data_IF_704304701978
#
_entry.id   IF_704304701978
#
_cell.length_a   1.000
_cell.length_b   1.000
_cell.length_c   1.000
_cell.angle_alpha   90.00
_cell.angle_beta   90.00
_cell.angle_gamma   90.00
#
_symmetry.space_group_name_H-M   'P 1'
#
loop_
_entity.id
_entity.type
_entity.pdbx_description
1 polymer ?
#
# COMPACT_ATOMS: atom_id res chain seq x y z
N UNK A 1 -10.03 3.42 4.24
CA UNK A 1 -8.71 4.19 2.41
C UNK A 1 -9.20 3.35 1.73
N UNK A 2 -8.64 2.06 1.18
CA UNK A 2 -9.25 1.04 -0.31
C UNK A 2 -10.37 2.06 -1.18
N UNK A 3 -11.37 1.98 -0.13
CA UNK A 3 -12.58 2.43 -0.67
C UNK A 3 -12.62 3.95 -1.39
N UNK A 4 -11.62 4.79 -0.90
CA UNK A 4 -11.33 6.00 -1.08
C UNK A 4 -10.63 5.81 -2.81
N UNK A 5 -9.46 5.14 -2.49
CA UNK A 5 -8.64 4.96 -3.55
C UNK A 5 -9.33 4.64 -4.93
N UNK A 6 -9.97 3.42 -4.37
CA UNK A 6 -10.92 2.86 -5.76
C UNK A 6 -11.68 4.23 -6.33
N UNK A 7 -13.39 4.59 -5.61
CA UNK A 7 -13.43 5.86 -6.14
C UNK A 7 -12.47 6.63 -6.94
N UNK A 8 -11.31 7.38 -6.29
CA UNK A 8 -11.14 8.38 -7.05
C UNK A 8 -10.38 7.51 -8.09
N UNK A 9 -10.07 6.39 -8.54
CA UNK A 9 -9.69 6.16 -9.53
C UNK A 9 -10.85 5.35 -11.05
N UNK A 10 -11.99 5.73 -10.61
CA UNK A 10 -13.05 5.93 -10.75
C UNK A 10 -12.96 7.18 -11.38
N UNK A 11 -13.14 8.31 -10.45
CA UNK A 11 -13.54 9.69 -10.71
C UNK A 11 -12.45 10.46 -11.61
N UNK A 12 -11.36 9.95 -11.61
CA UNK A 12 -10.57 10.02 -12.28
C UNK A 12 -10.67 9.38 -14.06
N UNK A 13 -11.02 8.67 -14.31
CA UNK A 13 -11.06 7.79 -15.72
C UNK A 13 -12.43 8.55 -16.49
N UNK A 14 -13.28 8.75 -15.10
CA UNK A 14 -14.81 9.53 -15.64
C UNK A 14 -14.54 11.10 -16.14
N UNK A 15 -13.40 11.56 -15.37
CA UNK A 15 -13.18 13.17 -15.81
C UNK A 15 -12.39 12.77 -17.05
N UNK A 16 -11.49 11.70 -17.51
CA UNK A 16 -10.73 11.33 -18.62
C UNK A 16 -11.84 11.12 -19.68
N UNK A 17 -12.75 10.22 -19.75
CA UNK A 17 -13.82 10.01 -20.72
C UNK A 17 -14.57 11.50 -21.08
N UNK A 18 -14.86 12.31 -20.05
CA UNK A 18 -15.75 13.41 -20.55
C UNK A 18 -15.12 14.61 -21.12
N UNK A 19 -13.51 14.45 -20.94
CA UNK A 19 -12.54 15.79 -21.75
C UNK A 19 -12.70 15.56 -23.11
N UNK A 20 -12.77 14.50 -23.61
CA UNK A 20 -12.97 14.30 -25.22
C UNK A 20 -14.09 12.74 -24.99
N UNK A 21 -14.69 13.39 -25.67
CA UNK A 21 -16.31 12.04 -26.15
C UNK A 21 -15.93 11.17 -27.40
N UNK A 22 -15.07 10.81 -27.03
CA UNK A 22 -15.21 9.79 -28.63
C UNK A 22 -15.41 8.63 -28.05
N UNK A 23 -15.50 7.21 -29.35
CA UNK A 23 -15.80 6.14 -28.96
C UNK A 23 -14.77 5.28 -28.25
N UNK A 24 -14.00 5.64 -28.65
CA UNK A 24 -12.59 5.20 -27.67
C UNK A 24 -12.39 5.59 -26.23
N UNK A 25 -13.54 6.44 -26.18
CA UNK A 25 -13.15 7.01 -24.27
C UNK A 25 -14.37 6.49 -23.87
N UNK A 26 -15.59 6.47 -24.64
CA UNK A 26 -16.91 5.28 -24.09
C UNK A 26 -16.50 4.22 -23.75
N UNK A 27 -15.69 3.23 -24.77
CA UNK A 27 -15.30 2.22 -24.92
C UNK A 27 -14.20 1.52 -23.75
N UNK A 28 -13.48 2.43 -22.82
CA UNK A 28 -12.06 2.55 -22.23
C UNK A 28 -13.15 2.70 -20.94
N UNK A 29 -13.84 3.51 -20.52
CA UNK A 29 -15.26 3.64 -19.22
C UNK A 29 -15.91 2.83 -19.20
N UNK A 30 -16.36 1.68 -20.56
CA UNK A 30 -17.14 0.70 -19.75
C UNK A 30 -16.07 -0.61 -19.53
N UNK A 31 -15.08 -0.35 -19.91
CA UNK A 31 -14.09 -1.92 -18.94
C UNK A 31 -13.53 -1.13 -18.21
N UNK A 32 -13.19 -0.22 -17.63
CA UNK A 32 -13.02 0.86 -16.53
C UNK A 32 -13.94 0.56 -15.57
N UNK A 33 -15.25 0.50 -15.68
CA UNK A 33 -16.34 0.23 -15.04
C UNK A 33 -16.25 -1.54 -14.57
N UNK A 34 -16.21 -2.32 -15.26
CA UNK A 34 -16.27 -3.84 -15.23
C UNK A 34 -15.09 -3.83 -15.12
N UNK A 35 -13.87 -4.02 -14.66
CA UNK A 35 -12.80 -3.53 -13.82
C UNK A 35 -13.43 -3.57 -12.58
N UNK A 36 -13.97 -2.16 -12.19
CA UNK A 36 -14.17 -1.99 -10.66
C UNK A 36 -14.97 -3.00 -10.09
N UNK A 37 -16.68 -3.20 -11.16
CA UNK A 37 -17.23 -4.15 -10.47
C UNK A 37 -16.77 -5.21 -10.25
N UNK A 38 -16.14 -5.86 -11.10
CA UNK A 38 -15.13 -7.28 -11.14
C UNK A 38 -14.25 -7.21 -9.97
N UNK A 39 -13.54 -6.30 -9.42
CA UNK A 39 -12.42 -6.54 -8.41
C UNK A 39 -13.99 -6.24 -7.00
N UNK A 40 -15.02 -5.74 -6.94
CA UNK A 40 -15.96 -5.17 -6.03
C UNK A 40 -16.30 -7.01 -5.45
N UNK A 41 -16.75 -7.77 -6.52
CA UNK A 41 -17.66 -8.99 -6.80
C UNK A 41 -16.66 -9.90 -6.39
N UNK A 42 -15.05 -9.61 -6.71
CA UNK A 42 -14.06 -10.76 -6.32
C UNK A 42 -13.56 -10.27 -4.80
N UNK A 43 -13.64 -9.31 -4.48
CA UNK A 43 -13.35 -8.97 -2.66
C UNK A 43 -13.98 -9.22 -2.13
N UNK A 44 -15.26 -9.19 -2.13
CA UNK A 44 -16.83 -9.35 -1.54
C UNK A 44 -16.96 -11.11 -1.48
N UNK A 45 -16.84 -11.87 -2.57
CA UNK A 45 -17.54 -13.42 -2.56
C UNK A 45 -16.11 -13.87 -2.85
N UNK A 46 -15.03 -13.37 -3.27
CA UNK A 46 -13.73 -14.32 -3.26
C UNK A 46 -13.02 -14.58 -2.30
N UNK A 47 -13.04 -12.87 -1.21
CA UNK A 47 -12.74 -13.35 0.32
C UNK A 47 -11.72 -13.56 0.48
N UNK A 48 -12.77 -15.43 0.71
CA UNK A 48 -12.01 -16.13 1.08
C UNK A 48 -10.71 -17.04 0.52
N UNK A 49 -11.02 -16.64 -0.81
CA UNK A 49 -9.54 -17.15 -2.04
C UNK A 49 -8.30 -16.09 -1.56
N UNK A 50 -8.88 -14.93 -1.52
CA UNK A 50 -7.98 -13.81 -1.07
C UNK A 50 -6.74 -14.17 0.22
N UNK A 51 -7.63 -14.49 0.99
CA UNK A 51 -7.39 -14.81 2.28
C UNK A 51 -6.16 -15.91 2.10
N UNK A 52 -6.72 -16.84 1.62
CA UNK A 52 -6.05 -18.25 1.54
C UNK A 52 -5.11 -17.97 0.10
N UNK A 53 -5.06 -16.89 -0.77
CA UNK A 53 -3.77 -16.77 -1.41
C UNK A 53 -2.43 -15.97 -0.51
N UNK A 54 -3.22 -15.41 -0.03
CA UNK A 54 -2.11 -14.10 1.44
C UNK A 54 -1.68 -15.32 2.29
N UNK A 55 -2.06 -16.41 1.99
CA UNK A 55 -1.84 -17.30 3.51
C UNK A 55 -2.12 -16.88 4.73
N UNK A 56 -3.43 -16.14 5.04
CA UNK A 56 -3.37 -15.20 6.32
C UNK A 56 -4.30 -16.05 7.62
N UNK A 57 -4.46 -16.84 6.84
CA UNK A 57 -5.16 -18.26 7.91
C UNK A 57 -3.79 -19.54 8.15
N UNK A 58 -2.84 -19.80 7.56
CA UNK A 58 -1.50 -20.63 7.22
C UNK A 58 -1.08 -19.95 8.78
N UNK A 59 -1.48 -20.69 9.84
CA UNK A 59 -0.49 -20.48 10.99
C UNK A 59 -1.54 -20.14 12.18
N UNK A 60 -2.58 -19.88 11.87
CA UNK A 60 -3.80 -18.97 13.27
C UNK A 60 -4.52 -20.07 13.52
N UNK A 61 -4.22 -21.43 12.91
CA UNK A 61 -5.50 -22.44 13.49
C UNK A 61 -4.63 -23.21 14.95
N UNK A 62 -4.03 -23.02 15.55
CA UNK A 62 -3.60 -23.56 16.69
C UNK A 62 -2.91 -23.37 17.63
N UNK A 63 -2.80 -21.50 18.13
CA UNK A 63 -3.07 -21.03 19.13
C UNK A 63 -4.26 -20.43 19.45
N UNK A 64 -5.26 -20.45 20.36
CA UNK A 64 -5.63 -19.94 21.57
C UNK A 64 -4.92 -18.23 21.77
N UNK A 65 -5.01 -17.29 20.99
CA UNK A 65 -4.04 -16.80 21.63
C UNK A 65 -4.40 -16.10 22.94
N UNK A 66 -3.33 -16.65 23.77
CA UNK A 66 -3.38 -16.58 25.52
C UNK A 66 -2.65 -15.16 25.29
N UNK A 67 -3.24 -14.14 25.58
CA UNK A 67 -3.38 -12.48 25.77
C UNK A 67 -2.28 -12.59 26.89
N UNK A 68 -2.49 -13.18 27.84
CA UNK A 68 -1.50 -13.17 29.27
C UNK A 68 -0.16 -13.75 29.18
N UNK A 69 0.24 -14.50 27.97
CA UNK A 69 1.89 -14.93 27.93
C UNK A 69 2.39 -14.20 25.70
N UNK A 70 1.62 -13.30 25.68
CA UNK A 70 2.33 -12.45 24.72
C UNK A 70 3.75 -11.77 24.80
N UNK A 71 4.80 -12.56 23.79
CA UNK A 71 5.98 -12.25 24.06
C UNK A 71 6.11 -10.24 23.39
N UNK A 72 7.03 -9.77 24.51
CA UNK A 72 7.02 -8.29 24.05
C UNK A 72 7.59 -8.13 22.36
N UNK A 73 8.29 -9.40 22.10
CA UNK A 73 9.20 -8.98 20.98
C UNK A 73 8.39 -9.29 19.82
N UNK A 74 7.25 -10.32 19.84
CA UNK A 74 6.11 -10.62 19.05
C UNK A 74 5.41 -9.78 18.40
N UNK A 75 4.71 -8.79 19.78
CA UNK A 75 4.13 -7.57 19.57
C UNK A 75 4.94 -6.20 18.60
N UNK A 76 6.37 -5.69 19.06
CA UNK A 76 6.96 -5.17 18.17
C UNK A 76 7.16 -5.44 17.01
N UNK A 77 7.43 -6.79 16.58
CA UNK A 77 7.43 -7.81 15.17
C UNK A 77 6.16 -7.02 14.00
N UNK A 78 4.74 -7.59 14.89
CA UNK A 78 3.75 -7.41 14.49
C UNK A 78 3.08 -5.72 14.38
N UNK A 79 4.01 -4.78 15.53
CA UNK A 79 4.02 -3.59 14.79
C UNK A 79 4.50 -3.31 14.07
N UNK A 80 6.02 -3.68 13.69
CA UNK A 80 6.57 -2.74 12.52
C UNK A 80 6.39 -3.67 11.14
N UNK A 81 5.52 -4.54 11.01
CA UNK A 81 4.97 -5.32 9.82
C UNK A 81 3.73 -4.28 9.54
N UNK A 82 2.85 -3.92 10.23
CA UNK A 82 1.69 -3.05 10.16
C UNK A 82 2.17 -1.44 9.97
N UNK A 83 3.41 -1.17 10.33
CA UNK A 83 3.85 -0.04 9.80
C UNK A 83 4.17 0.13 8.59
N UNK A 84 5.31 -0.98 8.34
CA UNK A 84 6.16 -0.81 6.91
C UNK A 84 4.77 -1.37 6.35
N UNK A 85 4.03 -2.40 6.22
CA UNK A 85 3.09 -2.82 5.20
C UNK A 85 2.43 -1.17 4.79
N UNK A 86 1.54 -1.05 5.81
CA UNK A 86 0.57 0.70 5.70
C UNK A 86 1.11 1.73 5.03
N UNK A 87 3.08 1.77 5.24
CA UNK A 87 3.65 2.31 4.32
C UNK A 87 4.03 2.25 2.88
N UNK A 88 4.32 0.96 2.53
CA UNK A 88 4.09 0.47 1.42
C UNK A 88 2.72 0.49 0.73
N UNK A 89 1.25 0.13 1.44
CA UNK A 89 0.31 0.02 0.24
C UNK A 89 -0.41 1.46 0.49
N UNK A 90 0.32 2.27 1.00
CA UNK A 90 -0.24 3.94 1.28
C UNK A 90 0.36 4.64 -0.14
N UNK A 91 1.74 4.48 -0.57
CA UNK A 91 2.62 5.09 -1.21
C UNK A 91 3.25 4.85 -1.83
N UNK A 92 2.67 2.62 -2.82
CA UNK A 92 3.09 2.37 -3.60
C UNK A 92 2.14 2.96 -4.67
N UNK A 93 0.57 3.20 -4.90
CA UNK A 93 0.04 3.76 -6.17
C UNK A 93 0.53 5.10 -6.39
N UNK A 94 0.69 6.30 -5.55
CA UNK A 94 1.27 7.37 -5.19
C UNK A 94 2.75 7.37 -6.23
N UNK A 95 3.28 6.62 -6.34
CA UNK A 95 4.80 6.39 -6.11
C UNK A 95 4.93 6.13 -8.07
N UNK A 96 4.07 4.81 -8.36
CA UNK A 96 3.64 4.30 -10.04
C UNK A 96 2.97 5.23 -10.08
N UNK A 97 1.97 6.26 -9.62
CA UNK A 97 1.84 7.48 -10.78
C UNK A 97 2.26 8.24 -10.96
N UNK A 98 3.64 8.44 -10.11
CA UNK A 98 4.13 9.72 -10.56
C UNK A 98 5.05 9.23 -11.61
N UNK A 99 5.64 7.85 -11.62
CA UNK A 99 6.62 7.64 -12.25
C UNK A 99 5.81 7.42 -14.05
N UNK A 100 4.58 6.65 -14.31
CA UNK A 100 3.61 7.34 -15.14
C UNK A 100 3.69 8.53 -15.88
N UNK A 101 3.15 9.69 -14.91
CA UNK A 101 3.13 10.99 -15.06
C UNK A 101 4.68 11.40 -15.70
N UNK A 102 5.83 11.14 -15.27
CA UNK A 102 7.13 11.65 -15.42
C UNK A 102 7.20 10.96 -16.97
N UNK A 103 7.15 9.50 -17.15
CA UNK A 103 7.33 8.97 -18.71
C UNK A 103 6.19 9.92 -19.58
N UNK A 104 5.07 10.23 -19.10
CA UNK A 104 4.12 11.12 -20.05
C UNK A 104 4.48 12.41 -20.27
N UNK A 105 5.07 12.85 -19.66
CA UNK A 105 5.68 14.50 -19.65
C UNK A 105 6.53 14.45 -20.68
N UNK A 106 7.59 13.58 -20.68
CA UNK A 106 8.49 13.56 -21.14
C UNK A 106 8.80 13.70 -22.65
N UNK A 107 7.37 12.40 -23.15
CA UNK A 107 6.87 12.55 -24.46
C UNK A 107 6.33 13.51 -24.99
N UNK A 108 5.97 14.60 -24.36
CA UNK A 108 5.30 15.53 -24.17
C UNK A 108 5.54 16.78 -24.54
N UNK A 109 7.28 17.11 -23.69
CA UNK A 109 7.24 18.07 -23.69
C UNK A 109 7.10 19.22 -22.47
N UNK A 110 6.41 18.92 -21.17
CA UNK A 110 6.11 19.46 -20.95
C UNK A 110 6.89 19.46 -19.42
N UNK A 111 7.25 20.64 -18.88
CA UNK A 111 7.77 20.66 -17.38
C UNK A 111 7.48 20.68 -16.02
N UNK A 112 8.43 20.11 -15.53
CA UNK A 112 7.87 19.01 -14.51
C UNK A 112 7.95 20.32 -12.97
N UNK A 113 7.16 20.41 -12.53
CA UNK A 113 6.65 21.62 -11.33
C UNK A 113 7.36 20.83 -10.16
N UNK A 114 8.02 21.82 -8.93
CA UNK A 114 9.07 21.37 -8.56
C UNK A 114 8.23 20.45 -7.35
N UNK A 115 6.67 20.72 -7.29
CA UNK A 115 5.76 20.03 -6.80
C UNK A 115 5.74 18.75 -7.01
N UNK A 116 5.68 18.15 -8.23
CA UNK A 116 6.03 16.72 -8.39
C UNK A 116 7.25 16.17 -8.48
N UNK A 117 8.15 16.64 -8.41
CA UNK A 117 9.71 16.25 -7.52
C UNK A 117 9.61 15.69 -6.25
N UNK A 118 9.12 17.21 -5.79
CA UNK A 118 8.82 16.08 -3.84
C UNK A 118 7.85 14.99 -3.56
N UNK A 119 6.78 15.02 -4.55
CA UNK A 119 5.63 14.14 -4.27
C UNK A 119 6.39 13.14 -4.77
N UNK A 120 6.99 12.58 -6.02
CA UNK A 120 7.71 11.60 -6.68
C UNK A 120 8.48 11.21 -5.88
N UNK A 121 9.92 12.09 -4.64
CA UNK A 121 10.62 11.31 -4.52
C UNK A 121 10.04 11.05 -2.72
N UNK A 122 9.14 12.13 -2.35
CA UNK A 122 8.69 11.54 -0.82
C UNK A 122 7.72 9.87 -0.93
N UNK A 123 7.13 9.88 -2.03
CA UNK A 123 6.90 8.59 -2.36
C UNK A 123 7.36 7.32 -2.71
N UNK A 124 8.61 7.92 -2.88
CA UNK A 124 9.73 7.05 -3.38
C UNK A 124 10.48 6.11 -2.36
N UNK A 125 11.07 7.67 -1.24
CA UNK A 125 11.49 7.21 0.06
C UNK A 125 10.80 6.34 1.00
N UNK A 126 9.53 6.50 1.40
CA UNK A 126 8.15 5.56 1.92
C UNK A 126 7.74 4.60 1.73
N UNK A 127 8.05 4.42 0.16
CA UNK A 127 7.95 2.76 -0.08
C UNK A 127 9.32 2.09 0.18
N UNK A 128 10.53 2.96 -0.32
CA UNK A 128 11.71 1.98 0.18
C UNK A 128 12.17 1.76 2.09
N UNK A 129 11.64 2.68 2.52
CA UNK A 129 11.73 2.74 4.03
C UNK A 129 10.47 1.62 4.42
N UNK A 130 9.12 1.74 4.00
CA UNK A 130 8.41 0.40 4.55
C UNK A 130 8.80 -1.08 4.10
N UNK A 131 9.61 -0.96 2.93
CA UNK A 131 9.81 -2.09 2.23
C UNK A 131 11.19 -2.48 3.28
N UNK A 132 12.33 -1.12 3.43
CA UNK A 132 13.37 -2.03 4.64
C UNK A 132 12.76 -2.43 6.22
N UNK A 133 11.65 -2.00 6.25
CA UNK A 133 11.33 -1.96 7.68
C UNK A 133 10.80 -3.68 7.18
N UNK A 134 10.10 -3.81 7.01
CA UNK A 134 9.28 -5.63 6.07
C UNK A 134 10.19 -6.59 5.75
N UNK A 135 11.56 -6.30 5.13
CA UNK A 135 12.42 -6.92 4.96
C UNK A 135 13.26 -7.19 6.30
N UNK A 136 13.21 -6.30 6.95
CA UNK A 136 14.26 -6.19 8.49
C UNK A 136 13.76 -6.23 9.86
N UNK A 137 12.16 -6.84 9.58
CA UNK A 137 11.35 -6.73 10.74
C UNK A 137 11.98 -7.21 12.13
N UNK A 138 12.90 -8.62 11.76
CA UNK A 138 12.79 -9.38 13.16
C UNK A 138 14.24 -8.66 13.55
N UNK A 139 14.95 -8.18 12.55
CA UNK A 139 16.49 -7.43 13.59
C UNK A 139 16.28 -6.02 14.06
N UNK A 140 15.57 -5.09 13.48
CA UNK A 140 14.82 -4.35 13.93
C UNK A 140 14.18 -4.48 15.30
N UNK A 141 13.33 -5.56 15.78
CA UNK A 141 12.42 -5.93 16.87
C UNK A 141 13.66 -6.25 17.67
N UNK A 142 14.38 -6.68 17.82
CA UNK A 142 15.92 -7.52 18.40
C UNK A 142 16.76 -5.84 18.66
N UNK A 143 16.93 -4.89 17.80
CA UNK A 143 17.54 -3.53 18.19
C UNK A 143 16.36 -2.76 19.01
N UNK A 144 15.60 -2.97 18.93
CA UNK A 144 14.32 -1.68 19.86
C UNK A 144 14.30 -2.29 21.48
N UNK A 145 14.35 -3.62 21.49
CA UNK A 145 14.36 -4.22 22.88
C UNK A 145 15.72 -4.03 23.93
N UNK A 146 17.07 -3.74 22.93
CA UNK A 146 18.09 -3.25 23.57
C UNK A 146 18.08 -2.06 24.26
N UNK A 147 17.70 -1.37 23.36
CA UNK A 147 17.63 0.02 23.55
C UNK A 147 16.88 0.11 24.44
N UNK A 148 15.23 -0.40 24.94
CA UNK A 148 14.68 -0.07 26.33
C UNK A 148 15.05 -1.08 27.26
N UNK A 149 15.97 -1.68 27.19
CA UNK A 149 17.10 -2.20 28.46
C UNK A 149 17.84 -1.75 29.05
N UNK A 150 18.24 -1.02 27.78
CA UNK A 150 19.85 0.02 28.55
C UNK A 150 18.94 1.06 28.98
N UNK A 151 17.90 2.09 28.65
CA UNK A 151 17.18 3.42 29.33
C UNK A 151 16.88 3.02 30.94
N UNK A 152 16.14 1.74 30.73
CA UNK A 152 15.77 1.34 32.12
C UNK A 152 16.57 0.99 32.80
N UNK A 153 18.41 1.55 32.77
CA UNK A 153 19.58 1.20 33.39
C UNK A 153 20.13 2.08 33.72
N UNK A 154 19.91 3.75 33.15
CA UNK A 154 20.20 4.75 34.11
C UNK A 154 19.40 6.20 34.41
N UNK A 155 18.06 4.98 34.57
CA UNK A 155 17.41 6.12 35.80
C UNK A 155 17.46 5.13 37.41
#
# INVERSE_FOLDING_TARGET
>A
MIANSLFNWITFNFSFAMRNIDLFSILWMVIALAIMVGLFVLLIFKSHKLVNLLKLDKNFDDERVEIGNLNPSSIVKLALIIIGGLMIINNIPVFLSQILFAFKRDSMGTEFHPNDYYNFIASGIKVLVGTLILTNYSALSKRLKLKEKTDNLHQ
#
